data_IF_587857542869
#
_entry.id   IF_587857542869
#
_cell.length_a   1.000
_cell.length_b   1.000
_cell.length_c   1.000
_cell.angle_alpha   90.00
_cell.angle_beta   90.00
_cell.angle_gamma   90.00
#
_symmetry.space_group_name_H-M   'P 1'
#
loop_
_entity.id
_entity.type
_entity.pdbx_description
1 polymer ?
#
# COMPACT_ATOMS: atom_id res chain seq x y z
N UNK A 1 -15.72 -24.17 30.14
CA UNK A 1 -15.53 -24.19 28.72
C UNK A 1 -13.66 -23.40 28.70
N UNK A 2 -12.91 -24.44 27.33
CA UNK A 2 -11.83 -24.35 27.60
C UNK A 2 -10.86 -23.03 26.97
N UNK A 3 -10.15 -22.41 27.86
CA UNK A 3 -9.18 -21.58 27.22
C UNK A 3 -8.08 -22.00 26.19
N UNK A 4 -8.07 -23.95 26.56
CA UNK A 4 -7.08 -24.18 25.32
C UNK A 4 -7.29 -24.35 24.32
N UNK A 5 -9.04 -23.94 23.63
CA UNK A 5 -9.04 -24.22 22.13
C UNK A 5 -8.32 -22.79 21.81
N UNK A 6 -8.34 -21.32 22.47
CA UNK A 6 -8.28 -20.75 21.65
C UNK A 6 -6.19 -20.24 21.21
N UNK A 7 -5.39 -20.79 22.23
CA UNK A 7 -4.18 -21.28 22.07
C UNK A 7 -3.93 -21.90 21.05
N UNK A 8 -4.70 -23.20 20.67
CA UNK A 8 -4.62 -23.90 19.67
C UNK A 8 -4.79 -23.34 18.35
N UNK A 9 -5.69 -22.34 18.03
CA UNK A 9 -6.12 -22.02 17.00
C UNK A 9 -5.03 -20.90 16.43
N UNK A 10 -4.39 -20.09 17.69
CA UNK A 10 -3.27 -18.96 17.13
C UNK A 10 -2.01 -20.00 16.74
N UNK A 11 -1.59 -20.56 17.52
CA UNK A 11 -0.81 -21.60 17.03
C UNK A 11 -0.78 -22.30 15.84
N UNK A 12 -1.65 -22.82 15.42
CA UNK A 12 -1.76 -23.74 14.37
C UNK A 12 -2.09 -22.35 12.80
N UNK A 13 -2.36 -21.07 13.39
CA UNK A 13 -2.99 -19.71 12.15
C UNK A 13 -1.42 -18.94 11.91
N UNK A 14 -0.36 -19.09 13.02
CA UNK A 14 0.98 -18.45 13.12
C UNK A 14 2.01 -19.32 12.95
N UNK A 15 1.81 -20.67 13.29
CA UNK A 15 2.88 -21.46 13.43
C UNK A 15 3.64 -21.69 11.99
N UNK A 16 2.81 -22.75 11.40
CA UNK A 16 3.41 -22.55 9.84
C UNK A 16 3.77 -21.65 9.21
N UNK A 17 3.42 -20.23 8.95
CA UNK A 17 4.00 -18.90 8.67
C UNK A 17 5.46 -18.53 8.62
N UNK A 18 5.43 -18.67 10.34
CA UNK A 18 6.62 -18.45 11.61
C UNK A 18 7.64 -19.30 10.84
N UNK A 19 7.29 -20.74 11.09
CA UNK A 19 8.22 -22.02 10.92
C UNK A 19 8.76 -21.67 9.16
N UNK A 20 8.06 -21.31 8.45
CA UNK A 20 8.40 -21.22 7.12
C UNK A 20 9.75 -20.20 6.69
N UNK A 21 9.22 -19.24 7.71
CA UNK A 21 9.88 -17.67 7.68
C UNK A 21 11.31 -18.35 8.51
N UNK A 22 11.42 -18.50 9.62
CA UNK A 22 12.21 -19.23 10.19
C UNK A 22 13.47 -20.19 9.62
N UNK A 23 12.60 -21.05 8.19
CA UNK A 23 13.84 -21.92 7.43
C UNK A 23 14.33 -21.12 6.93
N UNK A 24 13.63 -20.25 5.90
CA UNK A 24 14.24 -19.24 4.96
C UNK A 24 15.42 -18.81 5.29
N UNK A 25 15.13 -17.88 6.71
CA UNK A 25 16.31 -16.90 7.19
C UNK A 25 17.18 -18.29 7.72
N UNK A 26 16.95 -19.16 8.40
CA UNK A 26 18.02 -20.12 8.73
C UNK A 26 18.83 -20.87 7.49
N UNK A 27 18.30 -21.06 6.30
CA UNK A 27 18.72 -21.56 5.00
C UNK A 27 19.92 -20.11 4.19
N UNK A 28 19.22 -19.25 4.64
CA UNK A 28 20.08 -17.88 4.20
C UNK A 28 21.35 -17.93 4.60
N UNK A 29 21.04 -18.12 6.42
CA UNK A 29 22.14 -17.83 7.25
C UNK A 29 23.28 -19.01 6.86
N UNK A 30 22.91 -19.74 6.63
CA UNK A 30 23.94 -20.84 6.58
C UNK A 30 24.20 -20.96 4.92
N UNK A 31 23.37 -21.26 4.18
CA UNK A 31 23.78 -20.31 2.53
C UNK A 31 25.12 -19.55 2.82
N UNK A 32 25.39 -18.50 3.18
CA UNK A 32 26.30 -17.38 3.86
C UNK A 32 27.44 -18.00 4.27
N UNK A 33 27.54 -18.47 5.56
CA UNK A 33 28.44 -19.13 6.20
C UNK A 33 28.80 -20.20 5.73
N UNK A 34 28.00 -21.12 4.97
CA UNK A 34 29.15 -22.56 4.79
C UNK A 34 29.53 -22.22 3.55
N UNK A 35 29.09 -21.33 2.39
CA UNK A 35 29.45 -20.69 1.08
C UNK A 35 30.52 -19.96 1.18
N UNK A 36 31.46 -19.43 2.19
CA UNK A 36 32.02 -18.16 2.69
C UNK A 36 31.72 -17.09 1.86
N UNK A 37 30.51 -16.44 1.44
CA UNK A 37 30.29 -15.54 0.67
C UNK A 37 30.47 -14.69 1.61
N UNK A 38 31.02 -13.92 0.72
CA UNK A 38 31.80 -12.05 1.14
C UNK A 38 30.34 -11.20 1.92
N UNK A 39 30.43 -10.54 2.95
CA UNK A 39 29.51 -10.40 3.22
C UNK A 39 28.91 -8.81 2.29
N UNK A 40 30.06 -8.20 1.70
CA UNK A 40 29.41 -7.13 1.06
C UNK A 40 28.97 -7.31 -0.13
N UNK A 41 29.01 -8.66 -0.43
CA UNK A 41 27.97 -9.39 -1.31
C UNK A 41 26.55 -9.95 -1.07
N UNK A 42 26.46 -10.47 0.05
CA UNK A 42 25.56 -11.00 0.67
C UNK A 42 25.41 -11.31 2.16
N UNK A 43 25.11 -10.22 2.71
CA UNK A 43 25.16 -10.24 4.52
C UNK A 43 24.45 -11.21 5.16
N UNK A 44 25.11 -12.13 6.16
CA UNK A 44 24.01 -12.76 6.84
C UNK A 44 23.29 -12.20 7.93
N UNK A 45 21.54 -13.00 7.43
CA UNK A 45 20.70 -12.20 8.20
C UNK A 45 20.93 -12.02 9.48
N UNK A 46 21.79 -12.51 10.36
CA UNK A 46 22.11 -12.01 11.97
C UNK A 46 23.04 -10.19 11.71
N UNK A 47 23.67 -9.92 10.49
CA UNK A 47 24.19 -8.73 10.70
C UNK A 47 23.37 -8.13 10.19
N UNK A 48 22.26 -7.62 9.64
CA UNK A 48 21.47 -6.34 9.27
C UNK A 48 21.10 -6.06 10.96
N UNK A 49 20.50 -6.53 11.88
CA UNK A 49 20.31 -5.21 13.25
C UNK A 49 21.53 -4.98 13.80
N UNK A 50 22.79 -5.49 13.43
CA UNK A 50 23.58 -4.24 13.89
C UNK A 50 23.69 -3.52 12.97
N UNK A 51 23.68 -3.07 11.96
CA UNK A 51 23.90 -2.62 10.98
C UNK A 51 22.67 -1.50 11.08
N UNK A 52 21.55 -1.78 11.01
CA UNK A 52 20.13 -1.07 11.83
C UNK A 52 20.71 -0.14 12.77
N UNK A 53 21.14 -0.52 13.78
CA UNK A 53 21.26 0.01 15.48
C UNK A 53 22.62 0.74 14.94
N UNK A 54 23.52 0.65 14.09
CA UNK A 54 24.86 1.40 14.17
C UNK A 54 24.52 2.75 13.32
N UNK A 55 23.50 2.55 12.45
CA UNK A 55 23.16 4.03 11.58
C UNK A 55 21.59 4.27 11.93
N UNK A 56 21.18 4.02 13.48
CA UNK A 56 19.74 3.99 13.51
C UNK A 56 19.31 5.53 13.46
N UNK A 57 19.98 6.60 14.26
CA UNK A 57 19.82 7.82 14.07
C UNK A 57 19.24 8.66 12.08
N UNK A 58 20.21 8.16 10.82
CA UNK A 58 20.27 8.69 9.97
C UNK A 58 18.86 7.30 9.06
N UNK A 59 19.04 6.67 9.37
CA UNK A 59 17.83 5.78 9.06
C UNK A 59 16.33 6.04 9.50
N UNK A 60 16.07 6.88 11.23
CA UNK A 60 14.97 6.83 11.29
C UNK A 60 14.87 8.64 10.53
N UNK A 61 16.19 9.42 10.53
CA UNK A 61 15.38 10.49 9.75
C UNK A 61 15.58 10.51 8.13
N UNK A 62 15.82 9.17 7.23
CA UNK A 62 15.84 8.89 6.37
C UNK A 62 13.57 8.14 6.01
N UNK A 63 13.65 7.29 6.81
CA UNK A 63 12.35 6.64 7.47
C UNK A 63 10.98 7.77 7.21
N UNK A 64 11.78 9.05 7.85
CA UNK A 64 10.48 10.17 8.61
C UNK A 64 10.34 11.33 7.20
N UNK A 65 11.25 11.13 6.42
CA UNK A 65 11.19 11.78 4.74
C UNK A 65 10.29 10.44 4.49
N UNK A 66 10.23 9.82 3.79
CA UNK A 66 10.08 8.84 2.87
C UNK A 66 8.34 8.65 3.53
N UNK A 67 8.17 8.87 5.21
CA UNK A 67 7.08 8.57 5.29
C UNK A 67 6.00 9.56 5.13
N UNK A 68 6.68 11.21 5.47
CA UNK A 68 5.83 12.44 4.41
C UNK A 68 5.62 12.07 3.04
N UNK A 69 6.66 11.73 2.04
CA UNK A 69 6.43 11.55 0.83
C UNK A 69 5.25 10.70 0.58
N UNK A 70 5.49 9.41 1.19
CA UNK A 70 4.24 8.11 0.94
C UNK A 70 2.89 8.90 1.66
N UNK A 71 2.57 9.48 2.85
CA UNK A 71 1.10 9.80 3.41
C UNK A 71 0.68 10.97 2.56
N UNK A 72 1.49 12.24 1.83
CA UNK A 72 1.42 12.69 1.31
C UNK A 72 0.51 12.58 -0.28
N UNK A 73 1.31 11.62 -1.04
CA UNK A 73 1.13 11.10 -2.20
C UNK A 73 -0.22 10.35 -2.05
N UNK A 74 -0.44 9.48 -1.09
CA UNK A 74 -1.57 8.59 -0.49
C UNK A 74 -3.00 9.53 -0.32
N UNK A 75 -2.81 10.31 0.50
CA UNK A 75 -3.79 11.32 0.12
C UNK A 75 -4.43 12.09 -0.75
N UNK A 76 -3.67 12.66 -1.57
CA UNK A 76 -3.80 13.09 -3.17
C UNK A 76 -4.23 12.25 -3.89
N UNK A 77 -3.62 11.03 -3.83
CA UNK A 77 -4.27 9.56 -4.89
C UNK A 77 -5.57 9.61 -4.17
N UNK A 78 -5.84 9.75 -2.85
CA UNK A 78 -7.18 9.22 -1.94
C UNK A 78 -8.52 10.56 -1.84
N UNK A 79 -8.04 11.59 -2.11
CA UNK A 79 -8.73 12.52 -2.70
C UNK A 79 -9.12 12.75 -4.55
N UNK A 80 -8.14 12.87 -5.23
CA UNK A 80 -8.04 12.09 -6.85
C UNK A 80 -9.27 11.21 -7.16
N UNK A 81 -9.36 9.66 -6.64
CA UNK A 81 -9.37 8.81 -6.58
C UNK A 81 -11.11 8.52 -6.20
N UNK A 82 -11.39 8.89 -5.44
CA UNK A 82 -12.50 9.52 -5.12
C UNK A 82 -13.49 10.09 -5.90
N UNK A 83 -12.80 11.72 -6.10
CA UNK A 83 -13.66 12.21 -7.04
C UNK A 83 -13.76 11.57 -8.20
N UNK A 84 -12.35 11.00 -9.00
CA UNK A 84 -12.82 10.04 -10.19
C UNK A 84 -13.99 9.14 -10.35
N UNK A 85 -13.76 8.15 -9.52
CA UNK A 85 -14.90 7.06 -9.27
C UNK A 85 -16.28 7.90 -8.77
N UNK A 86 -16.33 9.19 -8.18
CA UNK A 86 -17.46 9.42 -7.82
C UNK A 86 -18.29 9.99 -9.32
N UNK A 87 -17.10 10.62 -9.75
CA UNK A 87 -17.52 11.26 -11.85
C UNK A 87 -17.80 10.31 -12.53
N UNK A 88 -17.38 9.19 -12.17
CA UNK A 88 -17.58 8.09 -13.24
C UNK A 88 -18.91 7.36 -12.86
N UNK A 89 -19.61 7.41 -11.79
CA UNK A 89 -20.86 6.61 -11.28
C UNK A 89 -21.69 7.70 -11.19
N UNK A 90 -21.56 8.99 -11.97
CA UNK A 90 -22.72 9.77 -12.29
C UNK A 90 -22.69 9.85 -13.72
N UNK A 91 -21.41 9.82 -14.28
CA UNK A 91 -21.73 10.39 -15.65
C UNK A 91 -20.97 9.01 -16.77
N UNK A 92 -22.33 8.48 -16.97
CA UNK A 92 -21.55 7.02 -18.40
C UNK A 92 -20.57 7.47 -19.26
N UNK A 93 -20.37 8.99 -20.04
CA UNK A 93 -19.77 9.13 -20.87
C UNK A 93 -18.14 9.31 -20.29
N UNK A 94 -18.28 9.73 -18.75
CA UNK A 94 -16.91 9.57 -18.28
C UNK A 94 -16.55 8.25 -18.21
N UNK A 95 -17.53 7.34 -17.78
CA UNK A 95 -17.19 5.55 -17.53
C UNK A 95 -16.23 5.39 -18.46
N UNK A 96 -16.95 5.36 -19.59
CA UNK A 96 -16.43 4.88 -21.33
C UNK A 96 -15.21 5.58 -21.16
N UNK A 97 -15.17 6.92 -21.45
CA UNK A 97 -13.96 7.82 -21.25
C UNK A 97 -12.57 7.61 -20.39
N UNK A 98 -12.95 7.75 -18.90
CA UNK A 98 -11.74 7.74 -17.86
C UNK A 98 -11.58 6.47 -17.61
N UNK A 99 -12.25 4.87 -17.33
CA UNK A 99 -11.99 3.73 -16.80
C UNK A 99 -11.16 3.10 -17.91
N UNK A 100 -10.93 3.05 -19.12
CA UNK A 100 -10.35 2.60 -20.03
C UNK A 100 -8.87 2.88 -19.86
N UNK A 101 -8.58 4.19 -19.48
CA UNK A 101 -7.46 5.49 -19.32
C UNK A 101 -6.95 4.85 -17.85
N UNK A 102 -7.79 4.61 -17.10
CA UNK A 102 -7.27 4.48 -15.60
C UNK A 102 -6.25 2.78 -15.63
N UNK A 103 -6.97 2.15 -16.44
CA UNK A 103 -6.77 0.92 -16.61
C UNK A 103 -5.43 0.67 -17.28
N UNK A 104 -5.46 1.19 -18.56
CA UNK A 104 -4.17 1.59 -19.24
C UNK A 104 -2.82 2.41 -18.31
N UNK A 105 -3.13 3.62 -17.37
CA UNK A 105 -1.93 4.08 -16.42
C UNK A 105 -1.25 2.94 -15.84
N UNK A 106 -1.73 1.68 -15.61
CA UNK A 106 -0.24 0.86 -15.01
C UNK A 106 0.36 0.24 -15.42
N UNK A 107 0.03 0.27 -17.00
CA UNK A 107 0.81 -0.59 -18.16
C UNK A 107 2.49 0.28 -18.50
N UNK A 108 2.16 2.11 -17.76
CA UNK A 108 3.63 2.59 -17.64
C UNK A 108 4.52 2.26 -16.64
N UNK A 109 5.33 2.26 -16.93
CA UNK A 109 6.86 1.68 -15.88
C UNK A 109 7.27 2.69 -15.38
N UNK A 110 6.84 2.47 -14.01
CA UNK A 110 7.35 3.90 -13.13
C UNK A 110 8.92 4.24 -12.85
N UNK A 111 9.79 3.49 -12.65
CA UNK A 111 11.30 3.81 -12.95
C UNK A 111 10.91 4.78 -14.28
N UNK A 112 10.78 4.58 -15.34
CA UNK A 112 10.94 5.51 -16.49
C UNK A 112 10.12 6.90 -16.21
N UNK A 113 8.94 7.12 -15.65
CA UNK A 113 8.23 8.32 -15.09
C UNK A 113 9.36 8.80 -14.16
N UNK A 114 9.73 8.37 -13.30
CA UNK A 114 10.43 9.06 -12.12
C UNK A 114 11.59 10.10 -13.17
N UNK A 115 12.59 9.87 -13.89
CA UNK A 115 13.15 10.77 -14.32
C UNK A 115 12.12 11.93 -14.99
N UNK A 116 11.21 11.30 -16.08
CA UNK A 116 10.50 12.76 -16.74
C UNK A 116 9.88 13.43 -15.94
N UNK A 117 8.95 12.88 -14.74
CA UNK A 117 8.46 14.13 -13.43
C UNK A 117 9.73 14.99 -13.37
N UNK A 118 10.88 14.46 -13.03
CA UNK A 118 12.15 15.13 -12.54
C UNK A 118 12.46 16.38 -12.83
N UNK A 119 12.90 15.95 -14.80
CA UNK A 119 12.61 17.07 -15.65
C UNK A 119 11.94 18.07 -16.11
N UNK A 120 10.68 17.66 -15.63
CA UNK A 120 9.38 18.67 -16.00
C UNK A 120 8.95 19.72 -14.85
N UNK A 121 9.11 18.89 -13.49
CA UNK A 121 8.82 19.79 -12.41
C UNK A 121 10.47 20.11 -11.43
N UNK A 122 11.36 19.70 -12.15
CA UNK A 122 12.54 19.84 -11.21
C UNK A 122 12.50 19.16 -9.99
N UNK A 123 13.72 19.23 -8.91
CA UNK A 123 13.93 18.71 -8.21
C UNK A 123 13.43 19.03 -7.00
N UNK A 124 12.76 18.26 -5.82
CA UNK A 124 12.18 18.23 -4.45
C UNK A 124 11.08 17.43 -4.75
N UNK A 125 10.04 17.63 -3.66
CA UNK A 125 8.90 16.63 -3.04
C UNK A 125 7.87 16.29 -4.19
N UNK A 126 7.50 16.89 -4.55
CA UNK A 126 6.58 17.74 -6.01
C UNK A 126 6.47 15.89 -7.32
N UNK A 127 7.42 15.71 -7.71
CA UNK A 127 7.37 14.70 -8.81
C UNK A 127 7.63 13.43 -7.61
N UNK A 128 7.91 13.33 -6.59
CA UNK A 128 7.76 11.92 -5.42
C UNK A 128 5.91 11.63 -5.16
N UNK A 129 6.11 12.94 -4.35
CA UNK A 129 4.34 12.65 -4.04
C UNK A 129 3.31 12.29 -5.70
N UNK A 130 3.76 12.69 -6.58
CA UNK A 130 2.87 12.43 -7.84
C UNK A 130 3.19 10.83 -7.95
N UNK A 131 4.83 10.42 -7.66
CA UNK A 131 5.04 8.74 -8.31
C UNK A 131 4.43 7.88 -7.08
N UNK A 132 3.99 8.51 -6.25
CA UNK A 132 3.27 8.17 -5.02
C UNK A 132 1.68 7.99 -5.19
N UNK A 133 1.42 9.06 -5.65
CA UNK A 133 -0.04 9.33 -6.42
C UNK A 133 -0.37 8.43 -7.37
N UNK A 134 0.74 8.66 -8.31
CA UNK A 134 0.03 7.63 -9.64
C UNK A 134 0.26 5.86 -9.47
N UNK A 135 0.88 5.33 -8.83
CA UNK A 135 1.08 4.10 -8.30
C UNK A 135 -0.47 3.88 -7.22
N UNK A 136 -0.90 4.67 -6.15
CA UNK A 136 -2.32 4.54 -5.63
C UNK A 136 -3.47 4.87 -6.23
N UNK A 137 -3.55 5.49 -7.56
CA UNK A 137 -4.87 6.32 -7.84
C UNK A 137 -5.74 4.95 -8.08
N UNK A 138 -4.63 4.35 -9.31
CA UNK A 138 -5.53 3.19 -10.08
C UNK A 138 -6.55 2.45 -9.02
N UNK A 139 -5.50 1.49 -7.62
CA UNK A 139 -6.28 0.70 -7.32
C UNK A 139 -7.50 1.09 -6.15
N UNK A 140 -7.07 2.77 -5.98
CA UNK A 140 -8.48 3.38 -5.52
C UNK A 140 -9.38 3.55 -6.33
N UNK A 141 -9.24 3.89 -7.50
CA UNK A 141 -10.12 4.04 -8.04
C UNK A 141 -11.03 3.27 -8.67
N UNK A 142 -10.50 1.78 -9.22
CA UNK A 142 -11.08 0.47 -9.28
C UNK A 142 -11.96 0.32 -8.77
N UNK A 143 -11.38 -0.49 -7.54
CA UNK A 143 -12.09 -1.01 -6.68
C UNK A 143 -13.50 0.19 -5.91
N UNK A 144 -13.12 1.58 -5.80
CA UNK A 144 -14.45 2.04 -5.38
C UNK A 144 -15.28 2.17 -6.06
N UNK A 145 -15.10 2.38 -8.04
CA UNK A 145 -16.12 1.77 -9.16
C UNK A 145 -16.60 0.95 -9.27
N UNK A 146 -16.05 -0.26 -8.58
CA UNK A 146 -16.44 -1.67 -8.70
C UNK A 146 -17.63 -1.57 -7.44
N UNK A 147 -17.01 -0.89 -6.10
CA UNK A 147 -17.91 -0.80 -4.88
C UNK A 147 -19.44 -0.17 -5.38
N UNK A 148 -19.24 1.15 -6.38
CA UNK A 148 -20.20 1.62 -6.82
C UNK A 148 -21.24 1.25 -7.45
N UNK A 149 -20.77 0.06 -8.33
CA UNK A 149 -21.30 -0.54 -9.34
C UNK A 149 -22.07 -2.15 -8.59
N UNK A 150 -21.25 -2.49 -7.91
CA UNK A 150 -21.92 -3.94 -6.72
C UNK A 150 -23.11 -3.71 -6.05
N UNK A 151 -23.74 -2.64 -6.09
CA UNK A 151 -25.32 -2.57 -5.52
C UNK A 151 -26.63 -3.21 -6.26
N UNK A 152 -26.86 -3.55 -5.62
CA UNK A 152 -28.60 -4.88 -5.70
C UNK A 152 -28.97 -3.10 -6.68
N UNK A 153 -29.60 -4.00 -7.94
CA UNK A 153 -30.03 -2.92 -8.86
C UNK A 153 -31.42 -3.16 -8.93
N UNK A 154 -32.45 -3.97 -8.00
CA UNK A 154 -33.50 -4.01 -7.70
C UNK A 154 -33.76 -3.27 -6.41
N UNK A 155 -32.70 -3.09 -5.28
CA UNK A 155 -32.68 -2.42 -4.43
C UNK A 155 -32.49 -0.36 -4.71
N UNK A 156 -31.93 -0.35 -5.88
CA UNK A 156 -32.37 0.99 -6.30
C UNK A 156 -33.24 0.94 -7.21
N UNK A 157 -33.73 0.05 -8.08
CA UNK A 157 -35.52 0.40 -8.80
C UNK A 157 -36.38 0.87 -7.67
N UNK A 158 -36.51 -0.16 -6.52
CA UNK A 158 -37.61 0.33 -5.43
C UNK A 158 -37.09 1.54 -5.22
N UNK A 159 -36.06 2.28 -4.62
CA UNK A 159 -35.72 3.50 -4.09
C UNK A 159 -36.39 4.66 -5.34
N UNK A 160 -36.10 4.11 -6.41
CA UNK A 160 -36.87 5.34 -7.54
C UNK A 160 -38.18 5.08 -7.41
N UNK A 161 -38.83 3.82 -7.68
CA UNK A 161 -40.40 3.94 -6.99
C UNK A 161 -40.84 4.75 -6.12
N UNK A 162 -40.08 4.84 -4.91
CA UNK A 162 -40.33 5.94 -3.96
C UNK A 162 -40.22 7.05 -4.04
N UNK A 163 -39.59 7.68 -5.16
CA UNK A 163 -39.05 8.64 -5.61
C UNK A 163 -37.86 9.29 -5.01
N UNK A 164 -37.25 8.59 -5.21
CA UNK A 164 -35.72 9.08 -4.55
C UNK A 164 -35.06 9.80 -5.29
N UNK A 165 -34.19 10.66 -5.10
CA UNK A 165 -33.57 11.29 -6.21
C UNK A 165 -31.91 10.61 -6.50
N UNK A 166 -31.58 10.67 -7.52
CA UNK A 166 -30.08 10.11 -7.97
C UNK A 166 -29.13 10.06 -6.95
N UNK A 167 -28.95 11.57 -6.05
CA UNK A 167 -28.54 12.06 -4.99
C UNK A 167 -28.71 10.84 -4.01
N UNK A 168 -29.60 11.17 -3.45
CA UNK A 168 -30.25 10.03 -2.44
C UNK A 168 -29.85 8.70 -2.24
N UNK A 169 -29.99 8.11 -3.45
CA UNK A 169 -29.45 6.84 -3.58
C UNK A 169 -27.81 6.45 -3.50
N UNK A 170 -27.76 7.67 -4.41
CA UNK A 170 -26.02 7.90 -4.28
C UNK A 170 -25.40 7.66 -2.57
N UNK A 171 -25.97 8.81 -1.74
CA UNK A 171 -25.51 8.92 -0.31
C UNK A 171 -26.24 8.04 0.63
N UNK A 172 -27.46 7.05 0.17
CA UNK A 172 -27.87 6.18 1.18
C UNK A 172 -27.92 5.24 1.06
N UNK A 173 -27.33 4.79 -0.44
CA UNK A 173 -26.98 3.33 -0.71
C UNK A 173 -25.76 3.22 -1.51
N UNK A 174 -25.43 3.14 -2.21
CA UNK A 174 -24.53 3.65 -3.11
C UNK A 174 -23.15 3.31 -2.42
N UNK A 175 -22.90 4.34 -1.84
CA UNK A 175 -21.56 4.95 -1.52
C UNK A 175 -21.67 4.31 -0.10
N UNK A 176 -22.32 3.87 1.24
CA UNK A 176 -22.28 2.81 2.20
C UNK A 176 -22.04 1.27 1.65
N UNK A 177 -22.45 0.66 0.63
CA UNK A 177 -22.18 -0.46 -0.28
C UNK A 177 -20.91 -0.28 -0.85
N UNK A 178 -20.00 0.60 -1.36
CA UNK A 178 -19.24 0.61 -1.89
C UNK A 178 -17.57 0.76 -0.67
N UNK A 179 -18.07 1.27 0.50
CA UNK A 179 -16.62 1.55 1.53
C UNK A 179 -16.14 0.32 1.62
N UNK A 180 -16.47 -0.78 1.50
CA UNK A 180 -15.69 -1.80 1.63
C UNK A 180 -14.77 -2.25 1.15
N UNK A 181 -14.97 -1.73 -0.63
CA UNK A 181 -14.52 -2.22 -1.55
C UNK A 181 -13.47 -0.54 -1.90
N UNK A 182 -13.42 0.41 -1.55
CA UNK A 182 -13.07 1.21 -1.57
C UNK A 182 -11.57 0.98 -0.32
N UNK A 183 -11.99 0.63 0.72
CA UNK A 183 -10.87 0.51 2.04
C UNK A 183 -9.90 -1.09 1.32
N UNK A 184 -10.62 -1.86 0.66
CA UNK A 184 -9.54 -2.81 -0.18
C UNK A 184 -8.71 -2.25 -1.20
N UNK A 185 -9.48 -0.98 -1.89
CA UNK A 185 -8.22 -0.19 -2.73
C UNK A 185 -7.50 0.14 -1.80
N UNK A 186 -7.86 1.22 -0.95
CA UNK A 186 -7.05 1.74 0.10
C UNK A 186 -6.14 1.06 0.87
N UNK A 187 -6.02 0.27 1.28
CA UNK A 187 -5.12 -0.69 1.80
C UNK A 187 -3.66 -1.51 0.28
N UNK A 188 -4.69 -1.73 -0.43
CA UNK A 188 -3.56 -2.30 -1.57
C UNK A 188 -2.77 -0.97 -1.75
N UNK A 189 -3.28 -0.04 -1.98
CA UNK A 189 -2.65 1.52 -2.62
C UNK A 189 -1.88 2.14 -0.84
N UNK A 190 -1.56 1.72 -0.18
CA UNK A 190 -1.08 2.19 1.18
C UNK A 190 0.17 1.04 1.03
N UNK A 191 -0.22 -0.15 0.45
CA UNK A 191 1.12 -1.22 0.31
C UNK A 191 1.76 -1.30 -0.49
N UNK A 192 1.34 0.04 -1.55
CA UNK A 192 2.41 0.00 -2.76
C UNK A 192 3.02 1.34 -3.09
N UNK A 193 2.39 2.37 -2.11
CA UNK A 193 3.41 3.73 -1.96
C UNK A 193 4.38 3.99 -1.65
N UNK A 194 4.51 3.20 -1.10
CA UNK A 194 6.26 3.11 -0.69
C UNK A 194 7.23 2.84 -1.86
N UNK A 195 6.93 1.80 -2.27
CA UNK A 195 7.56 1.43 -4.42
C UNK A 195 7.67 3.20 -4.94
N UNK A 196 6.35 3.91 -4.82
CA UNK A 196 6.34 5.48 -5.84
C UNK A 196 7.43 5.81 -4.65
N UNK A 197 7.47 6.15 -3.61
CA UNK A 197 8.32 7.12 -2.78
C UNK A 197 10.22 6.69 -3.14
N UNK A 198 10.35 5.39 -2.85
CA UNK A 198 11.27 4.60 -3.39
C UNK A 198 11.93 4.96 -4.62
N UNK A 199 11.05 4.84 -5.58
CA UNK A 199 11.75 5.31 -7.30
C UNK A 199 11.77 6.75 -7.53
N UNK A 200 10.81 7.90 -6.69
CA UNK A 200 11.19 9.16 -6.93
C UNK A 200 12.94 9.80 -5.89
N UNK A 201 12.94 9.02 -4.82
CA UNK A 201 13.99 8.85 -3.92
C UNK A 201 15.64 8.17 -4.72
N UNK A 202 15.57 7.14 -5.17
CA UNK A 202 16.56 6.81 -5.90
C UNK A 202 17.35 7.69 -7.53
N UNK A 203 16.24 8.29 -8.12
CA UNK A 203 16.43 8.97 -8.92
C UNK A 203 17.39 10.64 -8.55
N UNK A 204 16.12 11.38 -7.72
CA UNK A 204 16.02 12.91 -7.50
C UNK A 204 16.35 12.92 -6.39
N UNK A 205 16.38 12.14 -5.10
CA UNK A 205 16.52 13.12 -3.71
C UNK A 205 17.99 13.48 -3.16
N UNK A 206 17.19 13.64 -1.84
CA UNK A 206 19.01 14.12 -1.44
C UNK A 206 19.01 13.52 0.09
N UNK A 207 17.26 13.23 -0.06
CA UNK A 207 17.22 12.34 1.60
C UNK A 207 15.63 11.43 1.36
N UNK A 208 15.13 10.18 2.39
CA UNK A 208 14.31 9.49 2.03
C UNK A 208 15.50 7.94 2.34
N UNK A 209 14.68 6.80 2.28
CA UNK A 209 15.21 5.46 2.45
C UNK A 209 15.91 5.25 1.40
N UNK A 210 14.88 5.37 0.00
CA UNK A 210 15.76 5.06 -1.25
C UNK A 210 16.86 5.55 -1.60
N UNK A 211 17.11 7.37 -1.39
CA UNK A 211 18.42 8.22 -1.17
C UNK A 211 19.56 7.20 -0.45
N UNK A 212 19.24 6.91 0.57
CA UNK A 212 19.96 5.93 1.57
C UNK A 212 20.20 4.90 0.69
N UNK A 213 19.72 3.58 0.52
CA UNK A 213 19.93 2.84 -0.60
C UNK A 213 20.80 2.86 -1.32
N UNK A 214 20.38 3.93 -2.16
CA UNK A 214 21.62 4.20 -3.45
C UNK A 214 22.81 5.08 -2.96
N UNK A 215 22.78 5.79 -1.63
CA UNK A 215 23.95 5.83 -1.36
C UNK A 215 24.83 4.87 -1.13
N UNK A 216 24.44 4.10 -0.58
CA UNK A 216 24.89 2.84 0.70
C UNK A 216 25.58 1.83 -0.50
N UNK A 217 25.06 1.55 -1.49
CA UNK A 217 25.01 0.34 -2.85
C UNK A 217 26.32 0.92 -2.70
N UNK A 218 26.76 1.80 -3.83
CA UNK A 218 28.63 1.93 -4.52
C UNK A 218 29.72 1.69 -3.12
N UNK A 219 29.31 1.85 -1.95
CA UNK A 219 30.03 1.66 -0.67
C UNK A 219 30.30 0.53 -0.27
N UNK A 220 29.36 -0.55 -1.11
CA UNK A 220 29.41 -2.21 -0.57
C UNK A 220 28.83 -1.95 1.18
N UNK A 221 28.15 -1.58 1.76
CA UNK A 221 27.65 -1.20 3.06
C UNK A 221 26.05 -2.38 2.88
N UNK A 222 26.48 -3.55 2.68
CA UNK A 222 25.58 -4.08 2.33
C UNK A 222 24.42 -4.80 2.96
N UNK A 223 24.83 -4.68 4.09
CA UNK A 223 24.11 -4.93 5.19
C UNK A 223 22.75 -3.83 5.96
N UNK A 224 23.72 -2.31 5.78
CA UNK A 224 22.52 -1.18 5.88
C UNK A 224 21.86 -1.22 4.79
N UNK A 225 22.03 -1.80 3.31
CA UNK A 225 20.99 -1.50 2.42
C UNK A 225 19.63 -2.90 2.72
N UNK A 226 20.34 -3.52 3.22
CA UNK A 226 19.25 -4.95 3.90
C UNK A 226 18.15 -4.22 4.76
N UNK A 227 18.89 -3.92 5.61
CA UNK A 227 18.27 -2.90 6.90
C UNK A 227 17.41 -2.02 6.47
N UNK A 228 17.29 -0.83 5.69
CA UNK A 228 16.82 -0.24 4.95
C UNK A 228 15.84 -0.82 4.20
N UNK A 229 15.75 -1.79 3.33
CA UNK A 229 15.13 -2.39 2.59
C UNK A 229 13.75 -2.79 3.78
N UNK A 230 14.39 -3.72 4.13
CA UNK A 230 13.19 -4.18 5.51
C UNK A 230 12.32 -3.05 6.30
N UNK A 231 13.00 -1.75 6.28
CA UNK A 231 12.00 -0.52 6.95
C UNK A 231 11.14 0.18 6.13
N UNK A 232 11.76 -0.08 5.00
CA UNK A 232 10.12 0.19 3.60
C UNK A 232 9.50 -0.88 3.62
N UNK A 233 9.74 -2.37 4.19
CA UNK A 233 8.72 -3.28 3.98
C UNK A 233 7.74 -3.13 5.60
N UNK A 234 8.84 -2.87 6.31
CA UNK A 234 7.53 -2.74 7.44
C UNK A 234 6.91 -1.68 7.86
N UNK A 235 7.31 -0.29 7.10
CA UNK A 235 6.42 0.63 6.49
C UNK A 235 5.31 0.42 5.62
N UNK A 236 5.42 -0.58 4.84
CA UNK A 236 4.28 -0.62 3.68
C UNK A 236 3.23 -1.37 4.62
N UNK A 237 3.98 -2.89 5.22
CA UNK A 237 2.82 -3.06 5.96
C UNK A 237 2.28 -2.39 7.20
N UNK A 238 3.00 -1.78 7.98
CA UNK A 238 2.29 -0.60 9.10
C UNK A 238 1.11 0.20 8.34
N UNK A 239 1.45 1.20 6.99
CA UNK A 239 0.39 1.58 6.07
C UNK A 239 -0.77 0.53 6.13
N UNK A 240 -0.49 -0.63 5.79
CA UNK A 240 -1.75 -1.74 5.28
C UNK A 240 -2.94 -1.90 6.67
N UNK A 241 -1.82 -2.12 7.66
CA UNK A 241 -2.08 -2.34 9.00
C UNK A 241 -3.20 -1.11 9.56
N UNK A 242 -2.75 -0.43 9.12
CA UNK A 242 -3.35 1.41 9.69
C UNK A 242 -4.87 1.70 8.88
N UNK A 243 -4.58 1.53 7.44
CA UNK A 243 -5.71 1.44 6.68
C UNK A 243 -6.55 0.23 7.38
N UNK A 244 -6.46 -0.63 7.26
CA UNK A 244 -7.38 -1.92 7.89
C UNK A 244 -7.89 -1.90 8.91
N UNK A 245 -7.28 -1.29 10.17
CA UNK A 245 -7.25 -0.13 11.60
C UNK A 245 -8.97 0.25 11.23
N UNK A 246 -8.60 1.59 10.31
CA UNK A 246 -9.51 2.19 10.11
C UNK A 246 -10.75 2.06 9.50
N UNK A 247 -10.77 1.28 8.68
CA UNK A 247 -11.98 0.51 7.73
C UNK A 247 -12.71 -0.54 9.33
N UNK A 248 -11.67 -0.88 10.13
CA UNK A 248 -12.40 -2.09 11.46
C UNK A 248 -13.08 -0.62 11.74
N UNK A 249 -12.66 0.57 12.16
CA UNK A 249 -13.87 1.51 13.25
C UNK A 249 -14.84 2.42 12.18
N UNK A 250 -14.72 2.16 10.92
CA UNK A 250 -15.24 3.18 10.06
C UNK A 250 -16.56 2.58 9.45
N UNK A 251 -16.43 1.25 9.83
CA UNK A 251 -17.53 0.24 9.38
C UNK A 251 -17.93 -0.61 10.22
N UNK A 252 -18.50 -0.50 11.42
CA UNK A 252 -19.13 -0.88 12.35
C UNK A 252 -20.27 -2.21 11.56
N UNK A 253 -21.47 -1.80 10.63
CA UNK A 253 -22.12 -2.63 10.36
C UNK A 253 -21.73 -3.91 9.78
N UNK A 254 -20.34 -4.21 9.12
CA UNK A 254 -19.59 -4.75 8.23
C UNK A 254 -19.88 -6.20 9.28
N UNK A 255 -19.40 -5.73 10.73
CA UNK A 255 -18.65 -6.63 11.34
C UNK A 255 -20.48 -7.57 11.64
N UNK A 256 -21.45 -6.82 11.87
CA UNK A 256 -22.86 -7.50 11.81
C UNK A 256 -23.10 -8.69 11.08
N UNK A 257 -23.03 -8.11 9.51
CA UNK A 257 -22.85 -9.06 8.77
C UNK A 257 -22.43 -10.40 8.37
N UNK A 258 -20.92 -10.23 9.04
CA UNK A 258 -20.05 -11.18 9.06
C UNK A 258 -20.25 -12.45 10.19
N UNK A 259 -20.77 -12.47 11.16
CA UNK A 259 -21.30 -12.77 12.10
C UNK A 259 -22.76 -13.74 11.78
N UNK A 260 -23.80 -12.84 11.33
CA UNK A 260 -24.86 -13.74 10.66
C UNK A 260 -24.54 -14.90 9.47
N UNK A 261 -23.29 -14.65 8.68
CA UNK A 261 -23.20 -15.67 7.36
C UNK A 261 -22.12 -16.98 8.27
N UNK A 262 -21.63 -17.12 9.46
CA UNK A 262 -21.33 -18.05 10.41
C UNK A 262 -22.19 -18.69 11.00
N UNK A 263 -23.77 -18.22 11.15
CA UNK A 263 -24.61 -19.54 11.93
C UNK A 263 -25.35 -19.99 10.65
#
# INVERSE_FOLDING_TARGET
MNARSRSDSLVWRWGPPLALLGLLLLGWELAVRLGEIAPWLLPPPSAIPGAVLDDAGDLLRHTLVTLQEVLLGLVVATLLGIITAVAIAFFPLLERALYPLVVASQSVPLPVLAPLLIIFLGYGIVPKILLVTLICFFPIVVNTVDGLHSVDRDAVNLLRTFGATRWQIFVKVRWPSALPLFFSGLRVAAAVSVIGAVFGELIGASAGLGYYIRHETPLFHTAAVYGATIILMLLGIALFVVVRAAEWVLLPWRRSLAERSRV
#
